data_IF_076178306683
#
_entry.id   IF_076178306683
#
_cell.length_a   1.000
_cell.length_b   1.000
_cell.length_c   1.000
_cell.angle_alpha   90.00
_cell.angle_beta   90.00
_cell.angle_gamma   90.00
#
_symmetry.space_group_name_H-M   'P 1'
#
loop_
_entity.id
_entity.type
_entity.pdbx_description
1 polymer ?
#
# COMPACT_ATOMS: atom_id res chain seq x y z
N UNK A 1 16.29 -6.85 9.77
CA UNK A 1 15.36 -6.60 8.63
C UNK A 1 14.13 -7.52 8.62
N UNK A 2 12.97 -6.98 8.94
CA UNK A 2 11.72 -7.73 8.87
C UNK A 2 11.33 -8.24 7.46
N UNK A 3 10.53 -9.30 7.46
CA UNK A 3 10.00 -9.84 6.22
C UNK A 3 9.12 -8.79 5.57
N UNK A 4 8.27 -8.08 6.33
CA UNK A 4 7.46 -6.99 5.75
C UNK A 4 8.33 -5.97 5.06
N UNK A 5 9.44 -5.55 5.70
CA UNK A 5 10.30 -4.51 5.10
C UNK A 5 10.95 -5.03 3.86
N UNK A 6 11.49 -6.24 3.94
CA UNK A 6 12.05 -6.90 2.74
C UNK A 6 11.06 -6.95 1.58
N UNK A 7 9.78 -7.22 1.86
CA UNK A 7 8.80 -7.35 0.77
C UNK A 7 8.53 -5.93 0.23
N UNK A 8 8.39 -4.99 1.14
CA UNK A 8 8.25 -3.58 0.77
C UNK A 8 9.42 -3.12 -0.14
N UNK A 9 10.63 -3.57 0.16
CA UNK A 9 11.76 -3.26 -0.69
C UNK A 9 11.65 -3.81 -2.08
N UNK A 10 11.40 -5.11 -2.21
CA UNK A 10 11.23 -5.69 -3.55
C UNK A 10 10.20 -4.94 -4.41
N UNK A 11 9.10 -4.60 -3.77
CA UNK A 11 7.99 -3.99 -4.41
C UNK A 11 8.36 -2.55 -4.86
N UNK A 12 9.02 -1.81 -3.97
CA UNK A 12 9.44 -0.43 -4.29
C UNK A 12 10.47 -0.39 -5.39
N UNK A 13 11.43 -1.31 -5.36
CA UNK A 13 12.39 -1.44 -6.47
C UNK A 13 11.71 -1.68 -7.81
N UNK A 14 10.68 -2.53 -7.77
CA UNK A 14 9.89 -2.87 -8.96
C UNK A 14 9.16 -1.61 -9.45
N UNK A 15 8.44 -0.95 -8.55
CA UNK A 15 7.80 0.36 -8.82
C UNK A 15 8.75 1.39 -9.40
N UNK A 16 10.02 1.32 -8.98
CA UNK A 16 11.05 2.23 -9.45
C UNK A 16 11.80 1.72 -10.67
N UNK A 17 11.69 0.43 -10.96
CA UNK A 17 12.40 -0.14 -12.12
C UNK A 17 13.90 -0.21 -11.90
N UNK A 18 14.32 -0.31 -10.64
CA UNK A 18 15.74 -0.45 -10.33
C UNK A 18 15.98 -1.79 -9.68
N UNK A 19 17.25 -2.09 -9.47
CA UNK A 19 17.61 -3.23 -8.70
C UNK A 19 17.23 -2.92 -7.27
N UNK A 20 17.13 -3.93 -6.43
CA UNK A 20 16.86 -3.65 -5.04
C UNK A 20 18.01 -2.90 -4.35
N UNK A 21 19.25 -3.18 -4.74
CA UNK A 21 20.45 -2.54 -4.12
C UNK A 21 20.40 -1.01 -4.33
N UNK A 22 20.11 -0.61 -5.55
CA UNK A 22 19.90 0.79 -5.87
C UNK A 22 18.71 1.41 -5.08
N UNK A 23 17.58 0.70 -5.03
CA UNK A 23 16.43 1.15 -4.20
C UNK A 23 16.77 1.32 -2.73
N UNK A 24 17.49 0.34 -2.21
CA UNK A 24 17.89 0.39 -0.82
C UNK A 24 18.81 1.57 -0.53
N UNK A 25 19.75 1.79 -1.44
CA UNK A 25 20.68 2.89 -1.30
C UNK A 25 19.92 4.21 -1.24
N UNK A 26 19.06 4.41 -2.23
CA UNK A 26 18.16 5.52 -2.24
C UNK A 26 17.34 5.63 -0.95
N UNK A 27 16.90 4.51 -0.41
CA UNK A 27 16.07 4.61 0.80
C UNK A 27 16.92 4.92 2.02
N UNK A 28 18.12 4.36 2.08
CA UNK A 28 19.01 4.68 3.19
C UNK A 28 19.52 6.13 3.11
N UNK A 29 19.79 6.67 1.92
CA UNK A 29 20.12 8.10 1.77
C UNK A 29 19.03 9.02 2.38
N UNK A 30 17.76 8.68 2.13
CA UNK A 30 16.66 9.53 2.59
C UNK A 30 16.52 9.47 4.11
N UNK A 31 16.69 8.26 4.62
CA UNK A 31 16.51 7.94 6.01
C UNK A 31 17.45 8.78 6.82
N UNK A 32 18.70 8.83 6.38
CA UNK A 32 19.71 9.63 7.04
C UNK A 32 19.39 11.13 6.88
N UNK A 33 19.10 11.57 5.66
CA UNK A 33 18.81 12.99 5.38
C UNK A 33 17.64 13.50 6.19
N UNK A 34 16.67 12.65 6.53
CA UNK A 34 15.46 13.13 7.23
C UNK A 34 15.31 12.62 8.66
N UNK A 35 16.18 11.71 9.06
CA UNK A 35 16.05 11.02 10.35
C UNK A 35 14.78 10.18 10.50
N UNK A 36 14.23 9.72 9.38
CA UNK A 36 13.00 8.92 9.38
C UNK A 36 13.35 7.44 9.44
N UNK A 37 12.36 6.61 9.66
CA UNK A 37 12.56 5.17 9.52
C UNK A 37 12.74 4.75 8.06
N UNK A 38 13.31 3.57 7.90
CA UNK A 38 13.36 2.90 6.63
C UNK A 38 11.98 2.72 6.01
N UNK A 39 11.00 2.32 6.84
CA UNK A 39 9.60 2.12 6.42
C UNK A 39 9.11 3.44 5.82
N UNK A 40 9.26 4.53 6.56
CA UNK A 40 8.88 5.85 6.04
C UNK A 40 9.61 6.22 4.75
N UNK A 41 10.93 5.97 4.70
CA UNK A 41 11.73 6.36 3.52
C UNK A 41 11.22 5.65 2.28
N UNK A 42 10.89 4.36 2.42
CA UNK A 42 10.33 3.58 1.32
C UNK A 42 8.96 4.07 0.90
N UNK A 43 8.13 4.46 1.88
CA UNK A 43 6.83 5.04 1.58
C UNK A 43 7.03 6.29 0.73
N UNK A 44 8.08 7.08 1.02
CA UNK A 44 8.30 8.33 0.25
C UNK A 44 8.70 8.06 -1.21
N UNK A 45 9.63 7.13 -1.38
CA UNK A 45 10.03 6.62 -2.69
C UNK A 45 8.84 6.00 -3.48
N UNK A 46 7.95 5.30 -2.79
CA UNK A 46 6.74 4.67 -3.42
C UNK A 46 5.85 5.79 -3.94
N UNK A 47 5.60 6.79 -3.09
CA UNK A 47 4.74 7.90 -3.45
C UNK A 47 5.31 8.72 -4.63
N UNK A 48 6.62 8.96 -4.68
CA UNK A 48 7.21 9.63 -5.85
C UNK A 48 6.98 8.81 -7.16
N UNK A 49 7.32 7.53 -7.16
CA UNK A 49 6.99 6.64 -8.29
C UNK A 49 5.48 6.54 -8.63
N UNK A 50 4.58 6.72 -7.67
CA UNK A 50 3.13 6.73 -7.96
C UNK A 50 2.72 8.15 -8.36
N UNK A 51 3.31 9.17 -7.74
CA UNK A 51 3.14 10.54 -8.26
C UNK A 51 3.72 10.80 -9.63
N UNK A 52 4.65 9.97 -10.10
CA UNK A 52 5.43 10.32 -11.28
C UNK A 52 6.12 11.69 -11.06
N UNK A 53 6.75 11.87 -9.90
CA UNK A 53 7.52 13.08 -9.59
C UNK A 53 8.86 12.66 -8.99
N UNK A 54 9.63 13.64 -8.53
CA UNK A 54 10.91 13.34 -7.88
C UNK A 54 10.70 13.11 -6.40
N UNK A 55 11.48 12.16 -5.86
CA UNK A 55 11.66 12.00 -4.42
C UNK A 55 11.63 13.36 -3.71
N UNK A 56 12.39 14.31 -4.24
CA UNK A 56 12.53 15.65 -3.61
C UNK A 56 11.23 16.52 -3.56
N UNK A 57 10.40 16.37 -4.59
CA UNK A 57 9.17 17.16 -4.65
C UNK A 57 8.15 16.51 -3.71
N UNK A 58 8.12 15.18 -3.74
CA UNK A 58 7.21 14.43 -2.88
C UNK A 58 7.39 14.86 -1.42
N UNK A 59 8.64 14.76 -0.98
CA UNK A 59 9.05 15.21 0.34
C UNK A 59 8.57 16.64 0.59
N UNK A 60 8.90 17.54 -0.35
CA UNK A 60 8.54 18.94 -0.24
C UNK A 60 7.05 19.07 -0.01
N UNK A 61 6.23 18.50 -0.90
CA UNK A 61 4.74 18.60 -0.75
C UNK A 61 4.16 17.92 0.51
N UNK A 62 4.80 16.84 0.93
CA UNK A 62 4.40 16.14 2.17
C UNK A 62 4.57 16.99 3.43
N UNK A 63 5.73 17.62 3.60
CA UNK A 63 5.98 18.41 4.82
C UNK A 63 5.05 19.64 4.81
N UNK A 64 4.82 20.20 3.63
CA UNK A 64 3.80 21.24 3.45
C UNK A 64 2.44 20.79 3.96
N UNK A 65 2.02 19.57 3.60
CA UNK A 65 0.77 19.02 4.13
C UNK A 65 0.79 18.71 5.62
N UNK A 66 1.89 18.09 6.07
CA UNK A 66 2.14 17.82 7.50
C UNK A 66 1.84 19.09 8.31
N UNK A 67 2.51 20.18 7.95
CA UNK A 67 2.43 21.45 8.69
C UNK A 67 1.06 22.10 8.50
N UNK A 68 0.57 22.07 7.27
CA UNK A 68 -0.74 22.62 6.93
C UNK A 68 -1.89 21.97 7.73
N UNK A 69 -1.96 20.64 7.75
CA UNK A 69 -3.11 19.95 8.37
C UNK A 69 -2.80 19.34 9.74
N UNK A 70 -1.52 19.33 10.13
CA UNK A 70 -1.11 18.68 11.38
C UNK A 70 -1.26 17.18 11.35
N UNK A 71 -1.15 16.57 10.18
CA UNK A 71 -1.21 15.12 10.11
C UNK A 71 0.20 14.57 10.25
N UNK A 72 0.29 13.27 10.49
CA UNK A 72 1.57 12.54 10.41
C UNK A 72 2.09 12.56 8.97
N UNK A 73 3.35 12.22 8.82
CA UNK A 73 3.96 12.14 7.51
C UNK A 73 3.31 11.03 6.68
N UNK A 74 3.02 9.90 7.33
CA UNK A 74 2.40 8.74 6.67
C UNK A 74 1.08 9.18 6.08
N UNK A 75 0.32 9.89 6.90
CA UNK A 75 -1.02 10.31 6.54
C UNK A 75 -0.92 11.30 5.35
N UNK A 76 0.03 12.24 5.42
CA UNK A 76 0.27 13.25 4.38
C UNK A 76 0.59 12.54 3.08
N UNK A 77 1.42 11.51 3.19
CA UNK A 77 1.77 10.71 2.02
C UNK A 77 0.60 9.90 1.48
N UNK A 78 -0.30 9.36 2.31
CA UNK A 78 -1.42 8.60 1.72
C UNK A 78 -2.31 9.58 1.00
N UNK A 79 -2.58 10.72 1.62
CA UNK A 79 -3.40 11.80 1.01
C UNK A 79 -2.87 12.21 -0.36
N UNK A 80 -1.56 12.44 -0.47
CA UNK A 80 -0.94 12.79 -1.73
C UNK A 80 -1.20 11.70 -2.78
N UNK A 81 -1.07 10.45 -2.31
CA UNK A 81 -1.24 9.27 -3.12
C UNK A 81 -2.68 9.09 -3.57
N UNK A 82 -3.61 9.28 -2.66
CA UNK A 82 -5.00 9.15 -3.04
C UNK A 82 -5.37 10.24 -4.05
N UNK A 83 -4.95 11.48 -3.80
CA UNK A 83 -5.29 12.62 -4.70
C UNK A 83 -4.80 12.35 -6.10
N UNK A 84 -3.55 11.92 -6.21
CA UNK A 84 -2.96 11.49 -7.50
C UNK A 84 -3.82 10.45 -8.18
N UNK A 85 -4.12 9.35 -7.49
CA UNK A 85 -4.94 8.26 -8.06
C UNK A 85 -6.38 8.72 -8.37
N UNK A 86 -6.89 9.77 -7.68
CA UNK A 86 -8.28 10.21 -7.92
C UNK A 86 -8.28 11.24 -9.04
N UNK A 87 -7.11 11.79 -9.34
CA UNK A 87 -6.96 12.87 -10.31
C UNK A 87 -7.46 14.22 -9.79
N UNK A 88 -7.33 14.44 -8.49
CA UNK A 88 -7.99 15.55 -7.85
C UNK A 88 -6.94 16.37 -7.11
N UNK A 89 -7.29 17.51 -6.55
CA UNK A 89 -6.43 18.20 -5.56
C UNK A 89 -6.41 17.45 -4.23
N UNK A 90 -5.44 17.73 -3.38
CA UNK A 90 -5.42 17.12 -2.05
C UNK A 90 -6.57 17.66 -1.16
N UNK A 91 -6.93 18.94 -1.37
CA UNK A 91 -8.10 19.58 -0.73
C UNK A 91 -9.33 18.76 -1.03
N UNK A 92 -9.52 18.43 -2.30
CA UNK A 92 -10.63 17.57 -2.67
C UNK A 92 -10.53 16.12 -2.15
N UNK A 93 -9.34 15.53 -2.19
CA UNK A 93 -9.21 14.16 -1.63
C UNK A 93 -9.54 14.17 -0.14
N UNK A 94 -9.02 15.13 0.58
CA UNK A 94 -9.35 15.28 2.03
C UNK A 94 -10.88 15.44 2.25
N UNK A 95 -11.52 16.32 1.47
CA UNK A 95 -13.03 16.53 1.57
C UNK A 95 -13.82 15.24 1.42
N UNK A 96 -13.48 14.43 0.42
CA UNK A 96 -14.16 13.13 0.25
C UNK A 96 -13.88 12.09 1.35
N UNK A 97 -12.67 12.15 1.91
CA UNK A 97 -12.20 11.23 2.96
C UNK A 97 -13.00 11.57 4.25
N UNK A 98 -13.19 12.87 4.53
CA UNK A 98 -14.06 13.32 5.64
C UNK A 98 -15.54 12.97 5.43
N UNK A 99 -16.08 13.20 4.24
CA UNK A 99 -17.45 12.79 3.95
C UNK A 99 -17.64 11.27 4.06
N UNK A 100 -16.59 10.48 3.79
CA UNK A 100 -16.65 9.05 4.04
C UNK A 100 -16.57 8.69 5.52
N UNK A 101 -15.69 9.36 6.25
CA UNK A 101 -15.58 9.14 7.69
C UNK A 101 -16.98 9.33 8.26
N UNK A 102 -17.58 10.50 8.03
CA UNK A 102 -18.92 10.82 8.60
C UNK A 102 -19.97 9.79 8.17
N UNK A 103 -20.00 9.50 6.88
CA UNK A 103 -20.95 8.55 6.33
C UNK A 103 -20.87 7.12 6.88
N UNK A 104 -19.79 6.78 7.58
CA UNK A 104 -19.56 5.38 7.99
C UNK A 104 -19.00 5.16 9.40
N UNK A 105 -18.43 6.21 10.01
CA UNK A 105 -17.83 6.12 11.35
C UNK A 105 -16.40 5.59 11.38
N UNK A 106 -15.65 5.73 10.28
CA UNK A 106 -14.32 5.08 10.14
C UNK A 106 -13.26 6.15 10.34
N UNK A 107 -12.01 5.73 10.54
CA UNK A 107 -10.93 6.70 10.60
C UNK A 107 -10.63 7.39 9.22
N UNK A 108 -9.80 8.43 9.27
CA UNK A 108 -9.29 9.11 8.08
C UNK A 108 -8.49 8.13 7.20
N UNK A 109 -7.57 7.44 7.87
CA UNK A 109 -6.78 6.31 7.38
C UNK A 109 -7.65 5.29 6.65
N UNK A 110 -8.69 4.81 7.28
CA UNK A 110 -9.61 3.93 6.55
C UNK A 110 -10.36 4.54 5.37
N UNK A 111 -10.81 5.79 5.52
CA UNK A 111 -11.48 6.51 4.41
C UNK A 111 -10.54 6.56 3.23
N UNK A 112 -9.30 6.87 3.49
CA UNK A 112 -8.34 7.06 2.42
C UNK A 112 -8.03 5.78 1.71
N UNK A 113 -8.00 4.67 2.44
CA UNK A 113 -7.79 3.36 1.82
C UNK A 113 -8.95 2.95 0.96
N UNK A 114 -10.15 3.23 1.42
CA UNK A 114 -11.36 2.98 0.60
C UNK A 114 -11.35 3.72 -0.71
N UNK A 115 -11.00 4.99 -0.63
CA UNK A 115 -10.98 5.84 -1.80
C UNK A 115 -9.97 5.33 -2.79
N UNK A 116 -8.78 4.97 -2.29
CA UNK A 116 -7.71 4.41 -3.12
C UNK A 116 -8.15 3.07 -3.77
N UNK A 117 -8.77 2.20 -2.99
CA UNK A 117 -9.19 0.92 -3.49
C UNK A 117 -10.25 1.13 -4.57
N UNK A 118 -11.23 2.00 -4.31
CA UNK A 118 -12.26 2.30 -5.35
C UNK A 118 -11.62 2.82 -6.62
N UNK A 119 -10.63 3.70 -6.45
CA UNK A 119 -9.95 4.27 -7.59
C UNK A 119 -9.26 3.16 -8.36
N UNK A 120 -8.53 2.32 -7.66
CA UNK A 120 -7.79 1.26 -8.31
C UNK A 120 -8.74 0.31 -9.01
N UNK A 121 -9.92 0.06 -8.44
CA UNK A 121 -10.81 -0.92 -9.09
C UNK A 121 -11.53 -0.27 -10.23
N UNK A 122 -11.63 1.05 -10.18
CA UNK A 122 -12.47 1.80 -11.13
C UNK A 122 -13.95 1.66 -10.85
N UNK A 123 -14.26 1.45 -9.58
CA UNK A 123 -15.58 1.22 -9.05
C UNK A 123 -16.01 2.52 -8.31
N UNK A 124 -17.30 2.67 -7.98
CA UNK A 124 -17.71 3.81 -7.13
C UNK A 124 -17.25 3.49 -5.71
N UNK A 125 -17.30 4.50 -4.84
CA UNK A 125 -16.91 4.29 -3.44
C UNK A 125 -17.92 3.35 -2.77
N UNK A 126 -19.18 3.58 -3.08
CA UNK A 126 -20.27 2.86 -2.45
C UNK A 126 -20.16 1.38 -2.81
N UNK A 127 -19.86 1.09 -4.06
CA UNK A 127 -19.71 -0.28 -4.46
C UNK A 127 -18.45 -0.92 -3.79
N UNK A 128 -17.35 -0.18 -3.67
CA UNK A 128 -16.16 -0.74 -2.99
C UNK A 128 -16.49 -1.09 -1.53
N UNK A 129 -17.18 -0.20 -0.84
CA UNK A 129 -17.62 -0.42 0.54
C UNK A 129 -18.48 -1.68 0.63
N UNK A 130 -19.42 -1.80 -0.30
CA UNK A 130 -20.27 -2.97 -0.35
C UNK A 130 -19.44 -4.23 -0.48
N UNK A 131 -18.46 -4.25 -1.39
CA UNK A 131 -17.67 -5.46 -1.59
C UNK A 131 -16.83 -5.75 -0.32
N UNK A 132 -16.24 -4.72 0.27
CA UNK A 132 -15.40 -4.91 1.46
C UNK A 132 -16.23 -5.39 2.65
N UNK A 133 -17.35 -4.72 2.89
CA UNK A 133 -18.29 -5.13 3.94
C UNK A 133 -18.73 -6.58 3.82
N UNK A 134 -18.98 -7.03 2.60
CA UNK A 134 -19.35 -8.43 2.38
C UNK A 134 -18.26 -9.43 2.73
N UNK A 135 -17.00 -9.11 2.43
CA UNK A 135 -15.90 -9.96 2.87
C UNK A 135 -15.77 -9.91 4.37
N UNK A 136 -15.93 -8.71 4.93
CA UNK A 136 -15.78 -8.51 6.37
C UNK A 136 -16.70 -9.51 7.08
N UNK A 137 -17.93 -9.57 6.61
CA UNK A 137 -18.95 -10.46 7.17
C UNK A 137 -18.77 -11.94 6.86
N UNK A 138 -18.24 -12.27 5.69
CA UNK A 138 -18.10 -13.67 5.30
C UNK A 138 -16.91 -14.36 5.99
N UNK A 139 -15.87 -13.60 6.29
CA UNK A 139 -14.66 -14.17 6.85
C UNK A 139 -14.33 -13.61 8.22
N UNK A 140 -15.14 -12.69 8.73
CA UNK A 140 -14.77 -12.00 9.99
C UNK A 140 -13.40 -11.30 10.01
N UNK A 141 -13.01 -10.67 8.90
CA UNK A 141 -11.77 -9.89 8.85
C UNK A 141 -12.06 -8.43 9.18
N UNK A 142 -11.02 -7.65 9.43
CA UNK A 142 -11.18 -6.24 9.66
C UNK A 142 -11.51 -5.54 8.33
N UNK A 143 -11.99 -4.32 8.42
CA UNK A 143 -12.15 -3.54 7.20
C UNK A 143 -10.84 -3.54 6.33
N UNK A 144 -9.69 -3.30 6.96
CA UNK A 144 -8.44 -3.10 6.20
C UNK A 144 -8.07 -4.38 5.46
N UNK A 145 -8.33 -5.50 6.12
CA UNK A 145 -8.01 -6.75 5.49
C UNK A 145 -8.91 -7.00 4.31
N UNK A 146 -10.19 -6.70 4.48
CA UNK A 146 -11.14 -6.78 3.38
C UNK A 146 -10.68 -5.96 2.19
N UNK A 147 -10.14 -4.77 2.44
CA UNK A 147 -9.69 -3.86 1.36
C UNK A 147 -8.41 -4.42 0.72
N UNK A 148 -7.45 -4.94 1.53
CA UNK A 148 -6.26 -5.61 0.94
C UNK A 148 -6.65 -6.73 0.02
N UNK A 149 -7.61 -7.55 0.45
CA UNK A 149 -8.04 -8.64 -0.43
C UNK A 149 -8.57 -8.06 -1.76
N UNK A 150 -9.36 -7.00 -1.69
CA UNK A 150 -9.90 -6.41 -2.94
C UNK A 150 -8.80 -6.08 -3.94
N UNK A 151 -7.84 -5.26 -3.53
CA UNK A 151 -6.67 -4.92 -4.42
C UNK A 151 -5.86 -6.09 -5.04
N UNK A 152 -5.53 -7.05 -4.17
CA UNK A 152 -4.72 -8.17 -4.55
C UNK A 152 -5.45 -8.99 -5.63
N UNK A 153 -6.75 -9.19 -5.47
CA UNK A 153 -7.56 -9.92 -6.49
C UNK A 153 -7.46 -9.19 -7.83
N UNK A 154 -7.40 -7.86 -7.75
CA UNK A 154 -7.39 -7.00 -8.94
C UNK A 154 -6.04 -7.16 -9.63
N UNK A 155 -5.00 -6.93 -8.84
CA UNK A 155 -3.62 -7.11 -9.25
C UNK A 155 -3.40 -8.44 -9.97
N UNK A 156 -4.03 -9.48 -9.45
CA UNK A 156 -3.90 -10.82 -9.99
C UNK A 156 -4.80 -11.07 -11.20
N UNK A 157 -5.96 -10.43 -11.22
CA UNK A 157 -6.97 -10.68 -12.26
C UNK A 157 -7.71 -11.99 -11.99
N UNK A 158 -8.04 -12.17 -10.72
CA UNK A 158 -8.72 -13.34 -10.22
C UNK A 158 -9.80 -12.82 -9.26
N UNK A 159 -10.66 -13.71 -8.75
CA UNK A 159 -11.77 -13.29 -7.91
C UNK A 159 -11.26 -13.20 -6.49
N UNK A 160 -11.94 -12.41 -5.68
CA UNK A 160 -11.55 -12.32 -4.29
C UNK A 160 -11.58 -13.70 -3.62
N UNK A 161 -12.36 -14.65 -4.12
CA UNK A 161 -12.45 -15.95 -3.46
C UNK A 161 -11.19 -16.74 -3.70
N UNK A 162 -10.67 -16.63 -4.92
CA UNK A 162 -9.41 -17.27 -5.25
C UNK A 162 -8.20 -16.52 -4.63
N UNK A 163 -8.33 -15.21 -4.44
CA UNK A 163 -7.29 -14.48 -3.71
C UNK A 163 -7.21 -15.03 -2.29
N UNK A 164 -8.37 -15.18 -1.67
CA UNK A 164 -8.48 -15.63 -0.29
C UNK A 164 -7.92 -17.03 -0.17
N UNK A 165 -8.37 -17.93 -1.08
CA UNK A 165 -7.86 -19.32 -1.18
C UNK A 165 -6.36 -19.33 -1.11
N UNK A 166 -5.71 -18.60 -2.00
CA UNK A 166 -4.25 -18.58 -2.04
C UNK A 166 -3.55 -18.01 -0.85
N UNK A 167 -4.16 -17.00 -0.26
CA UNK A 167 -3.53 -16.32 0.86
C UNK A 167 -3.54 -17.28 2.05
N UNK A 168 -4.70 -17.92 2.27
CA UNK A 168 -4.81 -18.98 3.31
C UNK A 168 -3.88 -20.15 3.05
N UNK A 169 -3.66 -20.51 1.79
CA UNK A 169 -2.65 -21.57 1.45
C UNK A 169 -1.23 -21.14 1.80
N UNK A 170 -0.96 -19.84 1.70
CA UNK A 170 0.32 -19.29 2.19
C UNK A 170 0.50 -19.20 3.71
N UNK A 171 -0.53 -18.75 4.42
CA UNK A 171 -0.49 -18.70 5.86
C UNK A 171 -0.07 -20.07 6.35
N UNK A 172 -0.66 -21.07 5.69
CA UNK A 172 -0.45 -22.49 5.97
C UNK A 172 0.90 -22.98 5.51
N UNK A 173 1.27 -22.76 4.24
CA UNK A 173 2.58 -23.29 3.77
C UNK A 173 3.71 -22.67 4.61
N UNK A 174 3.63 -21.39 4.97
CA UNK A 174 4.78 -20.66 5.56
C UNK A 174 4.58 -20.24 6.99
N UNK A 175 3.40 -20.44 7.54
CA UNK A 175 3.15 -19.97 8.90
C UNK A 175 3.33 -18.47 9.08
N UNK A 176 2.72 -17.69 8.20
CA UNK A 176 2.71 -16.20 8.30
C UNK A 176 1.27 -15.73 8.58
N UNK A 177 1.03 -14.47 8.91
CA UNK A 177 -0.37 -14.01 9.05
C UNK A 177 -1.04 -13.81 7.68
N UNK A 178 -2.33 -13.57 7.71
CA UNK A 178 -3.05 -13.24 6.50
C UNK A 178 -2.50 -11.97 5.80
N UNK A 179 -2.29 -10.90 6.58
CA UNK A 179 -1.65 -9.68 6.02
C UNK A 179 -0.38 -9.99 5.28
N UNK A 180 0.48 -10.80 5.90
CA UNK A 180 1.77 -11.03 5.25
C UNK A 180 1.54 -11.84 3.99
N UNK A 181 0.60 -12.78 4.04
CA UNK A 181 0.38 -13.63 2.86
C UNK A 181 -0.13 -12.77 1.68
N UNK A 182 -0.99 -11.84 1.99
CA UNK A 182 -1.50 -10.90 0.99
C UNK A 182 -0.38 -10.06 0.42
N UNK A 183 0.51 -9.52 1.27
CA UNK A 183 1.68 -8.75 0.75
C UNK A 183 2.53 -9.58 -0.20
N UNK A 184 2.77 -10.82 0.16
CA UNK A 184 3.63 -11.68 -0.68
C UNK A 184 3.00 -11.90 -2.03
N UNK A 185 1.71 -12.13 -2.02
CA UNK A 185 0.97 -12.30 -3.28
C UNK A 185 0.99 -11.02 -4.11
N UNK A 186 0.69 -9.90 -3.45
CA UNK A 186 0.83 -8.58 -4.12
C UNK A 186 2.24 -8.47 -4.66
N UNK A 187 3.25 -8.73 -3.82
CA UNK A 187 4.64 -8.59 -4.29
C UNK A 187 4.96 -9.52 -5.47
N UNK A 188 4.54 -10.80 -5.46
CA UNK A 188 4.92 -11.69 -6.64
C UNK A 188 4.28 -11.26 -7.96
N UNK A 189 3.01 -10.91 -7.89
CA UNK A 189 2.28 -10.31 -9.02
C UNK A 189 3.09 -9.10 -9.56
N UNK A 190 3.32 -8.10 -8.71
CA UNK A 190 4.12 -6.94 -9.11
C UNK A 190 5.44 -7.37 -9.77
N UNK A 191 6.16 -8.32 -9.18
CA UNK A 191 7.45 -8.73 -9.78
C UNK A 191 7.28 -9.61 -11.02
N UNK A 192 6.10 -10.19 -11.18
CA UNK A 192 5.83 -11.04 -12.31
C UNK A 192 6.50 -12.39 -12.11
N UNK A 193 6.48 -12.87 -10.87
CA UNK A 193 7.18 -14.08 -10.49
C UNK A 193 6.22 -14.99 -9.72
N UNK A 194 6.62 -16.23 -9.44
CA UNK A 194 5.83 -17.12 -8.56
C UNK A 194 5.93 -16.62 -7.15
N UNK A 195 5.07 -17.05 -6.25
CA UNK A 195 5.27 -16.66 -4.83
C UNK A 195 6.55 -17.29 -4.22
N UNK A 196 6.95 -18.46 -4.74
CA UNK A 196 8.11 -19.21 -4.25
C UNK A 196 9.34 -18.32 -4.46
N UNK A 197 9.43 -17.85 -5.70
CA UNK A 197 10.49 -16.96 -6.14
C UNK A 197 10.50 -15.65 -5.34
N UNK A 198 9.35 -15.04 -5.19
CA UNK A 198 9.27 -13.82 -4.38
C UNK A 198 9.76 -14.04 -2.95
N UNK A 199 9.29 -15.10 -2.32
CA UNK A 199 9.68 -15.42 -0.97
C UNK A 199 11.17 -15.70 -0.88
N UNK A 200 11.68 -16.48 -1.82
CA UNK A 200 13.09 -16.82 -1.88
C UNK A 200 13.93 -15.55 -1.92
N UNK A 201 13.59 -14.64 -2.83
CA UNK A 201 14.26 -13.30 -2.87
C UNK A 201 14.08 -12.52 -1.61
N UNK A 202 12.90 -12.58 -1.01
CA UNK A 202 12.65 -11.83 0.23
C UNK A 202 13.49 -12.35 1.40
N UNK A 203 13.56 -13.67 1.51
CA UNK A 203 14.44 -14.31 2.47
C UNK A 203 15.89 -13.97 2.16
N UNK A 204 16.27 -14.15 0.89
CA UNK A 204 17.58 -13.75 0.34
C UNK A 204 17.95 -12.31 0.59
N UNK A 205 16.98 -11.41 0.43
CA UNK A 205 17.13 -9.99 0.78
C UNK A 205 17.15 -9.74 2.26
N UNK A 206 16.73 -10.70 3.07
CA UNK A 206 16.67 -10.46 4.52
C UNK A 206 18.02 -10.66 5.21
N UNK A 207 19.08 -10.27 4.51
CA UNK A 207 20.42 -10.08 5.07
C UNK A 207 20.84 -8.57 4.96
N UNK A 208 19.90 -7.71 4.57
CA UNK A 208 20.07 -6.26 4.66
C UNK A 208 19.94 -5.75 6.11
#
# INVERSE_FOLDING_TARGET
VSLEQALKILKVAAELGTTVEEAVKRALKLKTKLGVSLEQALKILEVAAELGTTVEEAVKRALKLKTKLGVSLEQALKILEVAAKLGTTVEEAVKRALKLKTKLGVSLEQALKILKVAAELGTTVEEAVKRALKLKTKLGVSLEQALKILEVAAELGTTVEEAVKRALKLKTKLGVSLEQALKILEVAAKLGTTVEEAVKRALKLKTKLGGWLEHHHHHH
#
